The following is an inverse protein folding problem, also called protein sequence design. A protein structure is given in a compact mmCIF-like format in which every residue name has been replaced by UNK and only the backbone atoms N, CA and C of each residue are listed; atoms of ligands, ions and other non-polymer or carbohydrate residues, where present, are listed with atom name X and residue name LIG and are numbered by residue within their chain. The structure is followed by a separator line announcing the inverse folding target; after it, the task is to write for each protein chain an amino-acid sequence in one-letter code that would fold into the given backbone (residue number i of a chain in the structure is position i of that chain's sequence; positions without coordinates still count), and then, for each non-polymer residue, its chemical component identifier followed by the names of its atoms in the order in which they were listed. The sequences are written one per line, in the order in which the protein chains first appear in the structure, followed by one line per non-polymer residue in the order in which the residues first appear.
data_IF_430946270966
#
_entry.id   IF_430946270966
#
_cell.length_a   1.000
_cell.length_b   1.000
_cell.length_c   1.000
_cell.angle_alpha   90.00
_cell.angle_beta   90.00
_cell.angle_gamma   90.00
#
_symmetry.space_group_name_H-M   'P 1'
#
loop_
_entity.id
_entity.type
_entity.pdbx_description
1 polymer ?
#
# COMPACT_ATOMS: atom_id res chain seq x y z
N UNK A 1 -22.64 -1.68 15.46
CA UNK A 1 -21.84 -1.10 14.66
C UNK A 1 -21.71 -1.10 12.86
N UNK A 2 -21.33 0.00 12.57
CA UNK A 2 -21.04 -0.35 11.32
C UNK A 2 -19.69 -0.99 10.37
N UNK A 3 -19.71 -2.11 9.64
CA UNK A 3 -19.23 -2.50 8.99
C UNK A 3 -18.26 -1.55 7.81
N UNK A 4 -16.80 -1.94 7.46
CA UNK A 4 -15.90 -1.19 6.81
C UNK A 4 -16.50 -0.83 5.57
N UNK A 5 -16.37 0.19 4.13
CA UNK A 5 -16.81 0.80 3.33
C UNK A 5 -16.28 -0.20 1.94
N UNK A 6 -16.51 -0.25 1.03
CA UNK A 6 -15.41 -1.15 -0.17
C UNK A 6 -14.41 -0.42 -0.03
N UNK A 7 -14.16 0.93 -0.64
CA UNK A 7 -13.10 1.81 -0.87
C UNK A 7 -12.32 1.67 0.56
N UNK A 8 -12.33 1.34 2.02
CA UNK A 8 -11.83 1.38 2.96
C UNK A 8 -11.14 0.10 2.96
N UNK A 9 -11.77 -1.11 2.62
CA UNK A 9 -11.44 -2.98 2.65
C UNK A 9 -10.63 -2.40 0.93
N UNK A 10 -11.19 -1.66 0.13
CA UNK A 10 -10.10 -2.14 -1.19
C UNK A 10 -8.46 -0.76 -0.83
N UNK A 11 -8.65 -0.20 0.13
CA UNK A 11 -7.30 0.49 0.38
C UNK A 11 -6.59 -0.46 1.28
N UNK A 12 -7.11 -0.88 2.30
CA UNK A 12 -6.33 -1.85 3.27
C UNK A 12 -5.82 -3.07 2.65
N UNK A 13 -6.34 -3.52 1.44
CA UNK A 13 -5.58 -4.71 1.00
C UNK A 13 -4.53 -4.44 -0.14
N UNK A 14 -4.70 -3.26 -0.34
CA UNK A 14 -3.46 -2.53 -1.20
C UNK A 14 -2.44 -2.54 -0.48
N UNK A 15 -2.65 -1.61 0.84
CA UNK A 15 -1.55 -1.24 1.81
C UNK A 15 -1.21 -2.92 1.97
N UNK A 16 -1.89 -3.80 2.73
CA UNK A 16 -1.29 -5.14 3.12
C UNK A 16 -0.30 -5.81 2.14
N UNK A 17 -0.47 -5.41 1.08
CA UNK A 17 0.68 -6.05 -0.09
C UNK A 17 1.91 -5.15 0.17
N UNK A 18 2.16 -4.31 0.47
CA UNK A 18 3.37 -3.16 0.47
C UNK A 18 4.28 -3.31 2.15
N UNK A 19 2.78 -3.08 3.55
CA UNK A 19 3.39 -3.33 4.60
C UNK A 19 3.00 -4.45 4.70
N UNK A 20 4.25 -4.76 6.21
CA UNK A 20 3.60 -5.97 7.02
C UNK A 20 3.01 -6.22 7.78
N UNK A 21 1.67 -5.84 7.75
CA UNK A 21 0.65 -5.11 8.66
C UNK A 21 -0.55 -6.13 8.27
N UNK A 22 -1.60 -6.45 9.08
CA UNK A 22 -3.09 -7.03 8.04
C UNK A 22 -3.76 -6.64 9.12
N UNK A 23 -5.01 -6.59 8.57
CA UNK A 23 -6.37 -6.17 9.27
C UNK A 23 -7.23 -6.75 9.78
N UNK A 24 -7.07 -6.63 10.80
CA UNK A 24 -8.41 -8.17 11.46
C UNK A 24 -9.55 -7.28 11.66
N UNK A 25 -9.86 -6.32 11.85
CA UNK A 25 -11.29 -5.35 12.43
C UNK A 25 -11.94 -5.92 11.47
N UNK A 26 -13.21 -5.44 12.48
CA UNK A 26 -14.61 -5.44 11.65
C UNK A 26 -15.77 -4.67 11.49
N UNK A 27 -15.23 -3.47 11.94
CA UNK A 27 -15.65 -2.08 11.97
C UNK A 27 -15.38 -0.81 11.16
N UNK A 28 -15.99 0.32 10.53
CA UNK A 28 -15.60 1.41 10.09
C UNK A 28 -14.11 2.19 10.70
N UNK A 29 -14.56 1.92 12.67
CA UNK A 29 -13.60 2.90 13.18
C UNK A 29 -12.17 2.13 13.11
N UNK A 30 -12.24 0.61 13.49
CA UNK A 30 -11.16 0.11 13.02
C UNK A 30 -10.46 0.05 11.86
N UNK A 31 -11.11 -0.09 10.84
CA UNK A 31 -10.51 0.13 9.67
C UNK A 31 -9.85 1.56 9.38
N UNK A 32 -10.36 2.37 9.82
CA UNK A 32 -10.33 4.49 9.65
C UNK A 32 -8.67 4.01 10.75
N UNK A 33 -8.77 3.60 11.42
CA UNK A 33 -7.94 3.69 12.73
C UNK A 33 -6.28 2.87 11.73
N UNK A 34 -6.68 1.63 11.58
CA UNK A 34 -5.77 1.08 10.55
C UNK A 34 -4.77 1.79 9.83
N UNK A 35 -5.73 2.27 8.87
CA UNK A 35 -5.12 3.26 7.45
C UNK A 35 -4.88 4.54 7.88
N UNK A 36 -5.02 4.89 9.38
CA UNK A 36 -4.48 6.05 9.59
C UNK A 36 -2.77 5.99 10.01
N UNK A 37 -2.61 4.75 11.01
CA UNK A 37 -1.56 4.13 11.15
C UNK A 37 -0.59 3.68 10.40
N UNK A 38 -1.04 3.32 9.69
CA UNK A 38 0.07 2.39 8.47
C UNK A 38 0.21 3.20 7.37
N UNK A 39 -0.60 4.43 6.96
CA UNK A 39 -0.41 5.48 5.79
C UNK A 39 1.13 5.93 5.18
N UNK A 40 1.84 6.31 6.54
CA UNK A 40 2.87 7.08 6.24
C UNK A 40 3.77 5.84 5.48
N UNK A 41 3.97 4.49 6.34
CA UNK A 41 4.71 3.54 5.80
C UNK A 41 4.43 2.98 4.56
N UNK A 42 2.91 2.91 4.42
CA UNK A 42 2.35 3.02 2.83
C UNK A 42 2.89 3.10 1.70
N UNK A 43 3.21 4.67 1.90
CA UNK A 43 3.55 5.60 0.97
C UNK A 43 4.95 5.48 0.73
N UNK A 44 5.85 5.12 1.89
CA UNK A 44 7.21 5.38 1.98
C UNK A 44 7.70 3.96 0.85
N UNK A 45 7.02 2.44 1.47
CA UNK A 45 7.51 1.05 0.82
C UNK A 45 6.92 1.70 -0.64
N UNK A 46 5.56 2.01 -0.95
CA UNK A 46 5.19 2.52 -2.41
C UNK A 46 6.10 3.14 -3.18
N UNK A 47 6.86 4.17 -2.76
CA UNK A 47 7.55 4.96 -3.06
C UNK A 47 8.57 4.17 -3.94
N UNK A 48 9.18 3.46 -3.05
CA UNK A 48 10.59 2.72 -3.00
C UNK A 48 10.38 1.41 -4.01
N UNK A 49 9.57 0.98 -3.94
CA UNK A 49 8.53 0.08 -5.11
C UNK A 49 8.82 1.00 -6.46
N UNK A 50 8.04 2.05 -6.52
CA UNK A 50 7.96 2.38 -7.69
C UNK A 50 9.05 3.10 -8.81
N UNK A 51 9.84 3.31 -7.54
CA UNK A 51 11.11 4.34 -7.78
C UNK A 51 12.53 3.11 -8.39
N UNK A 52 12.24 2.16 -7.64
CA UNK A 52 12.93 0.72 -7.70
C UNK A 52 12.16 0.56 -9.45
N UNK A 53 11.10 0.35 -10.33
CA UNK A 53 10.37 0.05 -11.40
C UNK A 53 11.19 1.02 -12.22
N UNK A 54 11.41 2.33 -12.24
CA UNK A 54 11.66 3.54 -12.73
C UNK A 54 13.47 3.02 -13.12
N UNK A 55 14.27 2.66 -12.28
CA UNK A 55 15.88 2.37 -12.35
C UNK A 55 15.87 0.83 -13.08
N UNK A 56 15.21 0.02 -13.28
CA UNK A 56 15.51 -1.47 -13.92
C UNK A 56 14.46 -0.97 -15.13
N UNK A 57 13.86 0.12 -15.60
CA UNK A 57 13.63 0.57 -16.88
C UNK A 57 14.43 1.29 -17.75
N UNK A 58 15.18 2.36 -16.84
CA UNK A 58 16.12 3.08 -17.75
C UNK A 58 17.99 1.90 -17.78
N UNK A 59 17.69 1.24 -17.35
CA UNK A 59 19.40 0.45 -17.44
C UNK A 59 19.23 -0.67 -18.67
N UNK A 60 17.83 -1.00 -18.96
CA UNK A 60 17.57 -2.04 -20.04
C UNK A 60 17.36 -1.26 -21.33
N UNK A 61 17.15 0.03 -21.52
CA UNK A 61 17.48 1.01 -22.87
C UNK A 61 19.01 1.53 -22.80
N UNK A 62 19.87 1.48 -21.98
CA UNK A 62 21.18 1.40 -22.61
C UNK A 62 21.67 0.24 -22.99
N UNK A 63 21.86 -0.75 -23.40
CA UNK A 63 22.44 -1.99 -23.27
C UNK A 63 21.93 -2.19 -24.84
N UNK A 64 20.87 -1.48 -25.20
CA UNK A 64 19.96 -1.80 -26.73
C UNK A 64 21.40 -1.08 -27.48
N UNK A 65 22.29 -1.43 -27.99
CA UNK A 65 22.49 -0.82 -29.47
C UNK A 65 22.61 -2.13 -30.02
#
# INVERSE_FOLDING_TARGET
MRSPTEKQLGLIRNMEQYISARFTGNTIREASEFITNHMDEYQEEKEMADESKVLYDDVYYEESW
#
